data_IF_169097685692
#
_entry.id   IF_169097685692
#
_cell.length_a   1.000
_cell.length_b   1.000
_cell.length_c   1.000
_cell.angle_alpha   90.00
_cell.angle_beta   90.00
_cell.angle_gamma   90.00
#
_symmetry.space_group_name_H-M   'P 1'
#
loop_
_entity.id
_entity.type
_entity.pdbx_description
1 polymer ?
#
# COMPACT_ATOMS: atom_id res chain seq x y z
N UNK A 1 -12.95 -19.56 -18.42
CA UNK A 1 -11.83 -19.21 -17.78
C UNK A 1 -10.91 -20.52 -18.34
N UNK A 2 -10.34 -20.17 -19.27
CA UNK A 2 -9.39 -21.31 -20.22
C UNK A 2 -8.00 -21.03 -20.40
N UNK A 3 -7.66 -19.56 -20.54
CA UNK A 3 -6.14 -19.12 -20.54
C UNK A 3 -5.53 -19.23 -19.32
N UNK A 4 -4.05 -19.74 -19.27
CA UNK A 4 -3.31 -19.63 -17.98
C UNK A 4 -2.94 -18.13 -17.78
N UNK A 5 -2.88 -17.99 -16.45
CA UNK A 5 -2.85 -16.73 -15.87
C UNK A 5 -1.00 -16.25 -16.02
N UNK A 6 -0.61 -15.35 -16.69
CA UNK A 6 0.56 -15.01 -17.19
C UNK A 6 0.90 -13.73 -15.93
N UNK A 7 0.74 -14.19 -14.81
CA UNK A 7 1.03 -13.23 -13.46
C UNK A 7 2.46 -12.76 -13.49
N UNK A 8 3.12 -12.90 -13.73
CA UNK A 8 4.76 -12.55 -13.92
C UNK A 8 5.01 -12.12 -14.68
N UNK A 9 4.64 -11.83 -15.90
CA UNK A 9 4.97 -10.90 -17.07
C UNK A 9 3.75 -9.96 -17.07
N UNK A 10 2.97 -9.87 -16.15
CA UNK A 10 2.00 -8.62 -16.00
C UNK A 10 2.45 -7.84 -15.21
N UNK A 11 3.33 -9.14 -13.76
CA UNK A 11 3.98 -8.26 -12.91
C UNK A 11 5.54 -7.29 -14.10
N UNK A 12 5.86 -7.97 -14.32
CA UNK A 12 7.33 -7.60 -15.07
C UNK A 12 6.81 -6.07 -16.12
N UNK A 13 5.70 -6.00 -16.59
CA UNK A 13 4.82 -4.99 -17.04
C UNK A 13 4.93 -3.80 -16.53
N UNK A 14 4.39 -3.81 -15.10
CA UNK A 14 3.72 -2.82 -14.53
C UNK A 14 5.23 -2.24 -13.74
N UNK A 15 6.34 -2.99 -13.66
CA UNK A 15 7.45 -2.54 -13.35
C UNK A 15 8.20 -1.82 -13.84
N UNK A 16 7.66 -1.31 -15.40
CA UNK A 16 8.44 -0.43 -16.22
C UNK A 16 8.28 0.96 -16.36
N UNK A 17 6.94 0.54 -15.64
CA UNK A 17 6.52 2.32 -14.93
C UNK A 17 7.31 2.85 -13.31
N UNK A 18 8.47 3.97 -13.82
CA UNK A 18 8.69 4.58 -12.71
C UNK A 18 7.78 4.58 -11.49
N UNK A 19 8.16 4.56 -10.47
CA UNK A 19 7.21 5.00 -8.96
C UNK A 19 6.23 4.20 -8.71
N UNK A 20 6.22 2.73 -9.29
CA UNK A 20 5.01 1.92 -9.36
C UNK A 20 4.56 0.99 -7.42
N UNK A 21 3.71 1.64 -6.96
CA UNK A 21 3.47 0.63 -5.67
C UNK A 21 2.48 -0.41 -5.85
N UNK A 22 2.65 -1.57 -5.75
CA UNK A 22 1.50 -2.54 -5.76
C UNK A 22 1.27 -2.78 -4.42
N UNK A 23 -0.34 -3.02 -4.30
CA UNK A 23 -1.21 -3.31 -3.61
C UNK A 23 -1.83 -4.43 -3.80
N UNK A 24 -1.92 -5.39 -3.14
CA UNK A 24 -2.76 -6.88 -3.03
C UNK A 24 -4.17 -6.86 -2.04
N UNK A 25 -5.38 -6.43 -3.29
CA UNK A 25 -6.62 -6.74 -2.94
C UNK A 25 -6.81 -8.26 -2.39
N UNK A 26 -7.08 -8.08 -1.24
CA UNK A 26 -7.55 -9.40 -0.71
C UNK A 26 -7.18 -10.03 0.35
N UNK A 27 -7.56 -11.56 1.08
CA UNK A 27 -7.04 -11.22 2.65
C UNK A 27 -5.77 -12.37 2.22
N UNK A 28 -4.71 -12.17 3.07
CA UNK A 28 -3.14 -12.72 2.95
C UNK A 28 -2.11 -11.70 1.98
N UNK A 29 -1.13 -12.46 1.98
CA UNK A 29 0.19 -11.89 1.43
C UNK A 29 0.49 -12.90 0.03
N UNK A 30 -0.50 -13.65 -0.76
CA UNK A 30 -0.14 -14.37 -1.93
C UNK A 30 0.73 -14.16 -2.89
N UNK A 31 -0.28 -13.07 -3.32
CA UNK A 31 0.14 -12.06 -4.82
C UNK A 31 1.20 -11.30 -3.83
N UNK A 32 1.54 -10.67 -2.95
CA UNK A 32 2.57 -9.85 -2.87
C UNK A 32 3.94 -10.83 -2.91
N UNK A 33 3.99 -12.12 -2.53
CA UNK A 33 4.74 -13.11 -2.28
C UNK A 33 5.37 -13.26 -3.35
N UNK A 34 4.60 -13.59 -4.72
CA UNK A 34 4.40 -13.82 -6.11
C UNK A 34 5.17 -12.61 -6.94
N UNK A 35 4.96 -11.59 -6.37
CA UNK A 35 5.13 -10.31 -7.16
C UNK A 35 6.59 -9.90 -6.62
N UNK A 36 7.13 -10.26 -5.52
CA UNK A 36 8.36 -9.89 -5.50
C UNK A 36 9.64 -11.14 -5.47
N UNK A 37 8.58 -12.10 -6.27
CA UNK A 37 10.10 -13.22 -7.42
C UNK A 37 10.14 -12.26 -8.68
N UNK A 38 9.35 -11.61 -8.93
CA UNK A 38 9.76 -11.07 -10.57
C UNK A 38 10.54 -9.99 -10.38
N UNK A 39 10.71 -9.34 -9.02
CA UNK A 39 11.71 -8.40 -9.38
C UNK A 39 13.27 -8.82 -9.56
N UNK A 40 13.50 -7.67 -10.37
CA UNK A 40 15.30 -8.13 -11.06
C UNK A 40 16.28 -7.99 -10.11
N UNK A 41 17.11 -8.95 -9.79
CA UNK A 41 18.22 -8.65 -8.92
C UNK A 41 19.28 -7.12 -8.90
N UNK A 42 19.49 -6.38 -7.82
CA UNK A 42 20.22 -5.51 -7.88
C UNK A 42 19.18 -4.01 -8.02
N UNK A 43 18.54 -4.21 -8.13
CA UNK A 43 17.32 -2.92 -8.39
C UNK A 43 16.71 -2.78 -7.49
N UNK A 44 16.19 -1.66 -6.34
CA UNK A 44 15.40 -1.34 -5.23
C UNK A 44 13.82 -1.61 -5.98
N UNK A 45 13.78 -2.80 -5.50
CA UNK A 45 12.32 -2.71 -5.27
C UNK A 45 11.17 -2.60 -4.88
N UNK A 46 10.25 -1.69 -5.63
CA UNK A 46 9.13 -1.31 -5.34
C UNK A 46 8.33 -1.58 -4.00
N UNK A 47 7.71 -0.77 -3.48
CA UNK A 47 6.85 -1.13 -1.98
C UNK A 47 5.58 -1.84 -2.85
N UNK A 48 5.42 -3.21 -2.10
CA UNK A 48 4.28 -4.17 -2.08
C UNK A 48 3.45 -4.38 -1.05
N UNK A 49 2.12 -4.12 -0.68
CA UNK A 49 1.34 -3.47 0.16
C UNK A 49 0.54 -4.72 0.74
N UNK A 50 -0.18 -5.14 1.53
CA UNK A 50 -1.94 -6.28 1.64
C UNK A 50 -2.47 -5.30 2.26
N UNK A 51 -3.73 -5.38 1.63
CA UNK A 51 -4.72 -4.30 2.48
C UNK A 51 -5.22 -5.20 3.43
N UNK A 52 -5.17 -6.65 3.78
CA UNK A 52 -6.54 -7.39 4.45
C UNK A 52 -5.29 -8.30 4.99
N UNK A 53 -5.96 -8.95 6.02
CA UNK A 53 -5.12 -9.86 7.11
C UNK A 53 -5.54 -11.41 6.35
N UNK A 54 -4.47 -12.37 6.44
CA UNK A 54 -4.98 -13.67 6.40
C UNK A 54 -6.27 -14.38 6.89
N UNK A 55 -7.14 -15.00 6.75
CA UNK A 55 -7.88 -15.52 7.50
C UNK A 55 -7.34 -16.84 8.29
N UNK A 56 -6.03 -16.92 8.32
CA UNK A 56 -5.56 -17.53 9.27
C UNK A 56 -5.18 -16.92 10.42
N UNK A 57 -4.68 -15.78 10.59
CA UNK A 57 -4.37 -14.16 11.54
C UNK A 57 -5.10 -13.20 11.56
N UNK A 58 -6.50 -13.61 12.00
CA UNK A 58 -7.42 -12.41 11.62
C UNK A 58 -6.87 -11.17 12.61
N UNK A 59 -6.49 -10.04 11.84
CA UNK A 59 -6.94 -8.88 12.58
C UNK A 59 -7.95 -8.03 11.86
N UNK A 60 -8.79 -6.67 12.82
CA UNK A 60 -9.64 -6.01 12.47
C UNK A 60 -9.04 -5.49 11.10
N UNK A 61 -10.43 -5.66 10.55
CA UNK A 61 -9.67 -5.28 9.01
C UNK A 61 -9.77 -3.73 8.83
N UNK A 62 -10.18 -2.97 9.74
CA UNK A 62 -10.01 -1.68 9.52
C UNK A 62 -8.45 -1.14 10.14
N UNK A 63 -7.82 -2.02 10.92
CA UNK A 63 -6.54 -2.06 11.09
C UNK A 63 -5.58 -1.94 10.27
N UNK A 64 -5.95 -3.05 9.35
CA UNK A 64 -5.22 -4.09 8.37
C UNK A 64 -5.29 -2.47 7.29
N UNK A 65 -6.50 -2.31 7.27
CA UNK A 65 -6.37 -0.98 5.80
C UNK A 65 -6.01 0.10 5.85
N UNK A 66 -5.99 0.75 7.37
CA UNK A 66 -5.30 1.73 7.60
C UNK A 66 -4.08 1.67 8.13
N UNK A 67 -3.38 0.52 8.13
CA UNK A 67 -2.29 -0.05 7.81
C UNK A 67 -1.32 0.56 6.29
N UNK A 68 -2.34 -0.30 5.73
CA UNK A 68 -2.08 -0.09 3.96
C UNK A 68 -1.88 1.30 3.59
N UNK A 69 -3.00 1.98 4.08
CA UNK A 69 -3.58 3.62 3.65
C UNK A 69 -2.36 4.31 4.09
N UNK A 70 -1.42 4.44 5.44
CA UNK A 70 -0.08 4.65 6.09
C UNK A 70 0.93 4.61 5.01
N UNK A 71 1.25 3.32 5.12
CA UNK A 71 1.81 2.70 4.01
C UNK A 71 2.41 3.58 2.33
N UNK A 72 0.87 3.25 1.89
CA UNK A 72 0.91 3.77 0.96
C UNK A 72 0.97 5.41 0.84
N UNK A 73 0.66 6.15 1.90
CA UNK A 73 1.61 7.68 1.78
C UNK A 73 2.89 7.77 2.67
N UNK A 74 3.28 6.73 3.12
CA UNK A 74 5.09 7.21 3.16
C UNK A 74 5.61 6.70 1.55
N UNK A 75 4.79 5.64 0.92
CA UNK A 75 5.37 5.49 -0.28
C UNK A 75 5.43 6.60 -1.27
N UNK A 76 4.57 8.15 -0.98
CA UNK A 76 4.63 9.21 -1.52
C UNK A 76 3.13 9.06 -2.65
N UNK A 77 2.29 8.08 -2.40
CA UNK A 77 0.67 7.95 -3.02
C UNK A 77 0.13 8.82 -2.06
N UNK A 78 -0.79 9.90 -3.81
CA UNK A 78 -1.85 11.01 -2.95
C UNK A 78 -2.77 10.31 -2.87
N UNK A 79 -3.12 10.70 -1.19
CA UNK A 79 -4.19 9.85 -0.68
C UNK A 79 -5.50 11.37 -0.68
N UNK A 80 -6.35 11.19 -0.94
CA UNK A 80 -7.75 11.54 -1.07
C UNK A 80 -8.54 11.18 0.56
N UNK A 81 -8.19 12.45 1.27
CA UNK A 81 -8.58 12.36 2.78
C UNK A 81 -10.06 12.18 2.92
N UNK A 82 -10.59 13.51 2.27
CA UNK A 82 -12.21 13.51 1.85
C UNK A 82 -12.69 11.84 1.43
N UNK A 83 -11.90 11.31 0.53
CA UNK A 83 -12.84 9.83 0.06
C UNK A 83 -12.85 9.00 1.76
N UNK A 84 -11.92 9.09 1.79
CA UNK A 84 -11.65 8.20 3.19
C UNK A 84 -12.80 8.72 4.15
N UNK A 85 -12.51 9.19 4.52
CA UNK A 85 -13.66 9.73 5.49
C UNK A 85 -15.11 10.48 5.25
N UNK A 86 -15.63 9.70 3.73
CA UNK A 86 -16.58 9.76 3.11
C UNK A 86 -17.71 9.56 4.43
N UNK A 87 -19.04 9.90 4.37
CA UNK A 87 -20.04 10.00 5.44
C UNK A 87 -19.54 10.03 7.02
N UNK A 88 -18.89 10.36 6.80
CA UNK A 88 -18.35 10.22 8.65
C UNK A 88 -18.23 11.96 8.94
N UNK A 89 -18.75 12.65 10.07
CA UNK A 89 -18.76 13.85 10.48
C UNK A 89 -17.50 13.92 11.46
N UNK A 90 -16.45 14.30 10.85
CA UNK A 90 -15.03 14.43 11.39
C UNK A 90 -14.88 16.14 11.73
N UNK A 91 -14.48 16.29 13.33
CA UNK A 91 -14.13 17.53 13.52
C UNK A 91 -12.57 18.36 13.58
N UNK A 92 -12.36 19.50 13.54
CA UNK A 92 -11.02 19.45 13.17
C UNK A 92 -10.28 20.19 15.13
N UNK A 93 -9.66 19.49 15.20
CA UNK A 93 -8.82 19.47 16.41
C UNK A 93 -7.80 20.71 16.30
N UNK A 94 -7.34 21.39 17.76
CA UNK A 94 -5.81 21.98 17.40
C UNK A 94 -5.28 20.93 17.90
N UNK A 95 -3.63 20.70 17.05
CA UNK A 95 -2.72 19.98 17.49
C UNK A 95 -1.37 20.74 17.71
N UNK A 96 -0.57 20.65 18.35
CA UNK A 96 0.48 21.19 18.71
C UNK A 96 1.37 21.53 17.24
N UNK A 97 1.82 22.81 17.45
CA UNK A 97 2.44 23.40 16.32
C UNK A 97 3.66 22.80 15.61
N UNK A 98 4.20 22.84 14.32
CA UNK A 98 5.42 22.64 13.92
C UNK A 98 6.53 23.08 15.02
N UNK A 99 7.48 21.96 15.34
CA UNK A 99 8.67 22.04 16.19
C UNK A 99 9.24 22.15 15.48
N UNK A 100 9.58 23.99 14.79
CA UNK A 100 10.60 24.49 14.12
C UNK A 100 12.40 23.81 14.90
N UNK A 101 13.12 23.07 14.29
CA UNK A 101 14.47 23.42 13.94
C UNK A 101 15.01 24.35 14.36
N UNK A 102 15.65 25.34 15.70
CA UNK A 102 15.86 26.56 16.18
C UNK A 102 17.43 26.23 15.89
N UNK A 103 17.88 26.98 15.03
CA UNK A 103 19.74 27.32 15.35
C UNK A 103 20.06 28.72 15.76
N UNK A 104 21.07 29.02 16.21
CA UNK A 104 21.26 30.65 16.82
C UNK A 104 22.63 31.02 16.20
#
# INVERSE_FOLDING_TARGET
LRAPVRFAQGVGELLQEPRTVLLEVGPGTALATLARRSFAPGAAPPPVLSALSHPREPRHGEECLLTALGRLWLAGVAIDWPAVWRGERRQRVALPTYPFERRR
#
